data_IF_450842682369
#
_entry.id   IF_450842682369
#
_cell.length_a   1.000
_cell.length_b   1.000
_cell.length_c   1.000
_cell.angle_alpha   90.00
_cell.angle_beta   90.00
_cell.angle_gamma   90.00
#
_symmetry.space_group_name_H-M   'P 1'
#
loop_
_entity.id
_entity.type
_entity.pdbx_description
1 polymer ?
#
# COMPACT_ATOMS: atom_id res chain seq x y z
N UNK A 1 22.06 1.57 -9.55
CA UNK A 1 20.77 0.68 -10.10
C UNK A 1 20.11 0.10 -9.46
N UNK A 2 20.57 -1.21 -9.18
CA UNK A 2 19.97 -2.38 -8.92
C UNK A 2 19.41 -2.22 -7.33
N UNK A 3 20.02 -1.42 -6.25
CA UNK A 3 19.85 -0.72 -5.08
C UNK A 3 18.39 0.26 -5.20
N UNK A 4 18.55 1.23 -6.12
CA UNK A 4 17.20 2.04 -6.15
C UNK A 4 16.19 1.51 -6.77
N UNK A 5 16.20 0.59 -8.05
CA UNK A 5 15.36 -0.16 -8.55
C UNK A 5 14.42 -1.52 -6.90
N UNK A 6 15.52 -1.76 -6.48
CA UNK A 6 14.87 -2.85 -5.11
C UNK A 6 14.36 -1.32 -4.84
N UNK A 7 14.85 -0.87 -3.67
CA UNK A 7 13.54 0.18 -2.95
C UNK A 7 12.21 0.76 -3.39
N UNK A 8 12.64 0.46 -5.43
CA UNK A 8 11.08 0.69 -5.35
C UNK A 8 10.16 -0.56 -5.09
N UNK A 9 11.03 -1.62 -5.46
CA UNK A 9 10.23 -3.04 -5.70
C UNK A 9 9.55 -3.19 -4.24
N UNK A 10 10.45 -2.74 -2.95
CA UNK A 10 10.42 -3.00 -2.00
C UNK A 10 9.24 -1.91 -1.43
N UNK A 11 8.85 -0.69 -1.76
CA UNK A 11 7.87 0.12 -1.54
C UNK A 11 6.68 -0.62 -2.81
N UNK A 12 7.23 -0.93 -3.42
CA UNK A 12 5.33 -1.43 -4.10
C UNK A 12 5.47 -2.75 -3.01
N UNK A 13 5.95 -3.46 -2.82
CA UNK A 13 5.49 -4.11 -1.65
C UNK A 13 4.68 -4.14 -0.85
N UNK A 14 5.07 -3.36 0.22
CA UNK A 14 4.46 -2.25 1.09
C UNK A 14 2.96 -2.09 0.74
N UNK A 15 3.38 -1.29 -0.87
CA UNK A 15 1.62 -0.98 -0.86
C UNK A 15 0.64 -2.06 -1.45
N UNK A 16 1.30 -3.12 -1.80
CA UNK A 16 0.35 -4.22 -2.34
C UNK A 16 0.13 -4.84 -0.70
N UNK A 17 1.12 -5.03 -0.07
CA UNK A 17 0.74 -5.49 1.10
C UNK A 17 -0.34 -4.99 2.18
N UNK A 18 -0.44 -3.81 1.80
CA UNK A 18 -1.60 -2.83 2.22
C UNK A 18 -2.86 -3.06 1.93
N UNK A 19 -2.33 -3.33 0.61
CA UNK A 19 -4.03 -3.91 -0.48
C UNK A 19 -4.64 -4.91 0.08
N UNK A 20 -3.53 -6.41 0.26
CA UNK A 20 -4.12 -7.69 0.11
C UNK A 20 -4.14 -8.50 1.54
N UNK A 21 -3.55 -7.67 2.24
CA UNK A 21 -3.57 -8.06 4.07
C UNK A 21 -5.54 -8.21 4.44
N UNK A 22 -5.69 -6.76 3.52
CA UNK A 22 -7.27 -6.99 4.24
C UNK A 22 -8.11 -8.02 3.91
N UNK A 23 -7.66 -8.73 2.81
CA UNK A 23 -8.29 -9.72 2.04
C UNK A 23 -8.24 -10.85 3.35
N UNK A 24 -7.45 -11.13 3.64
CA UNK A 24 -6.56 -12.53 4.46
C UNK A 24 -7.43 -12.20 6.16
N UNK A 25 -7.94 -10.47 6.61
CA UNK A 25 -8.32 -10.77 7.74
C UNK A 25 -9.79 -9.80 7.67
N UNK A 26 -10.17 -10.13 6.94
CA UNK A 26 -11.67 -9.59 6.56
C UNK A 26 -12.77 -9.73 7.53
N UNK A 27 -12.53 -11.57 7.80
CA UNK A 27 -13.55 -12.14 8.81
C UNK A 27 -13.25 -11.61 9.86
N UNK A 28 -12.15 -11.66 10.24
CA UNK A 28 -11.77 -10.97 11.97
C UNK A 28 -12.36 -9.58 12.14
N UNK A 29 -11.92 -8.64 10.92
CA UNK A 29 -12.22 -7.33 11.16
C UNK A 29 -14.03 -7.05 10.90
N UNK A 30 -14.07 -8.03 10.09
CA UNK A 30 -15.79 -8.27 10.07
C UNK A 30 -16.67 -8.00 11.59
N UNK A 31 -16.24 -9.15 12.29
CA UNK A 31 -16.72 -9.57 13.46
C UNK A 31 -16.19 -8.47 14.54
N UNK A 32 -15.48 -8.22 14.28
CA UNK A 32 -14.79 -7.09 15.53
C UNK A 32 -15.60 -5.79 15.12
N UNK A 33 -15.74 -5.46 13.93
CA UNK A 33 -16.45 -4.22 13.58
C UNK A 33 -18.16 -4.61 14.27
N UNK A 34 -18.46 -5.64 13.83
CA UNK A 34 -20.09 -6.24 14.35
C UNK A 34 -20.91 -5.85 13.16
N UNK A 35 -20.44 -6.02 11.78
CA UNK A 35 -20.79 -6.05 10.35
C UNK A 35 -20.68 -7.48 10.10
N UNK A 36 -21.85 -7.55 8.83
CA UNK A 36 -21.09 -9.05 8.12
C UNK A 36 -20.65 -8.91 7.19
N UNK A 37 -19.98 -9.92 6.79
CA UNK A 37 -19.12 -9.89 5.80
C UNK A 37 -19.56 -8.88 4.21
N UNK A 38 -20.45 -9.09 3.63
CA UNK A 38 -20.60 -8.41 2.32
C UNK A 38 -20.29 -6.77 2.91
N UNK A 39 -20.92 -6.32 3.80
CA UNK A 39 -20.93 -5.21 4.34
C UNK A 39 -18.88 -4.65 4.61
N UNK A 40 -18.62 -5.75 5.22
CA UNK A 40 -17.13 -5.32 5.49
C UNK A 40 -16.08 -5.88 4.45
N UNK A 41 -16.83 -6.13 3.10
CA UNK A 41 -16.14 -6.01 1.50
C UNK A 41 -15.82 -4.28 1.54
N UNK A 42 -17.05 -3.27 1.92
CA UNK A 42 -16.35 -1.79 1.52
C UNK A 42 -15.39 -1.46 2.27
N UNK A 43 -14.68 -1.90 2.88
CA UNK A 43 -13.45 -1.91 3.35
C UNK A 43 -12.28 -1.86 2.28
N UNK A 44 -12.23 -2.66 1.59
CA UNK A 44 -11.65 -2.99 0.35
C UNK A 44 -11.95 -2.32 -0.98
N UNK A 45 -13.33 -2.21 -1.40
CA UNK A 45 -13.91 -0.96 -2.12
C UNK A 45 -13.48 0.23 -2.12
N UNK A 46 -12.93 0.54 -0.91
CA UNK A 46 -13.19 2.04 -0.02
C UNK A 46 -11.64 2.35 -0.64
N UNK A 47 -10.61 1.25 -0.39
CA UNK A 47 -9.15 1.13 -0.61
C UNK A 47 -9.17 1.55 -2.07
N UNK A 48 -9.88 0.40 -3.19
CA UNK A 48 -9.71 0.74 -4.22
C UNK A 48 -10.12 1.93 -4.99
N UNK A 49 -11.57 2.51 -4.31
CA UNK A 49 -11.93 3.86 -5.09
C UNK A 49 -10.78 5.11 -4.41
N UNK A 50 -9.90 4.90 -3.45
CA UNK A 50 -8.76 5.58 -3.01
C UNK A 50 -7.81 5.75 -3.85
N UNK A 51 -7.48 4.41 -4.68
CA UNK A 51 -6.51 4.16 -5.52
C UNK A 51 -6.68 4.97 -6.91
N UNK A 52 -8.46 4.97 -7.26
CA UNK A 52 -8.92 5.36 -8.48
C UNK A 52 -9.02 7.24 -8.58
N UNK A 53 -9.11 7.48 -7.12
CA UNK A 53 -9.03 8.85 -6.58
C UNK A 53 -6.97 9.86 -6.51
N UNK A 54 -6.83 8.79 -5.85
CA UNK A 54 -5.80 9.04 -6.02
C UNK A 54 -4.39 9.17 -6.90
N UNK A 55 -5.01 8.70 -8.13
CA UNK A 55 -4.46 8.78 -9.37
C UNK A 55 -4.24 10.15 -9.84
N UNK A 56 -5.05 10.53 -9.51
CA UNK A 56 -5.20 12.23 -10.21
C UNK A 56 -3.98 13.22 -9.11
N UNK A 57 -3.75 12.39 -8.47
CA UNK A 57 -2.03 13.14 -7.06
C UNK A 57 -0.97 13.11 -8.98
N UNK A 58 -1.09 12.45 -9.63
CA UNK A 58 0.05 12.20 -10.68
C UNK A 58 -0.37 13.83 -11.16
N UNK A 59 -1.62 14.78 -11.57
CA UNK A 59 -1.64 15.00 -12.05
C UNK A 59 -1.24 16.59 -11.78
N UNK A 60 -1.60 16.44 -10.86
CA UNK A 60 -1.47 17.78 -9.24
C UNK A 60 0.64 17.60 -9.10
N UNK A 61 1.24 16.71 -8.99
CA UNK A 61 2.24 16.16 -8.51
C UNK A 61 3.50 16.46 -9.79
N UNK A 62 2.78 17.00 -10.59
CA UNK A 62 4.02 17.15 -12.00
C UNK A 62 5.49 18.24 -11.55
N UNK A 63 4.96 19.17 -10.33
CA UNK A 63 5.65 19.76 -10.47
C UNK A 63 6.70 20.01 -9.00
N UNK A 64 6.15 18.51 -8.68
CA UNK A 64 7.48 17.96 -7.64
C UNK A 64 8.47 16.81 -8.05
N UNK A 65 9.04 16.99 -7.43
CA UNK A 65 10.38 16.11 -7.61
C UNK A 65 10.02 14.88 -7.05
N UNK A 66 10.51 13.57 -8.11
CA UNK A 66 9.57 12.22 -8.11
C UNK A 66 10.35 11.70 -6.44
N UNK A 67 11.65 11.91 -6.40
CA UNK A 67 11.57 11.59 -4.17
C UNK A 67 10.65 11.98 -3.71
N UNK A 68 10.06 13.36 -3.45
CA UNK A 68 9.58 13.44 -3.01
C UNK A 68 8.17 13.48 -2.63
N UNK A 69 7.41 13.02 -3.67
CA UNK A 69 6.63 12.18 -4.12
C UNK A 69 6.40 10.87 -3.42
N UNK A 70 7.55 9.98 -3.64
CA UNK A 70 7.63 8.69 -3.51
C UNK A 70 7.48 8.81 -1.68
N UNK A 71 8.18 9.89 -0.78
CA UNK A 71 8.04 10.08 0.34
C UNK A 71 6.70 10.09 0.65
N UNK A 72 6.19 11.32 0.14
CA UNK A 72 5.03 12.04 0.87
C UNK A 72 3.74 10.35 0.54
N UNK A 73 4.43 9.41 -0.55
CA UNK A 73 2.96 8.81 -0.52
C UNK A 73 3.79 7.31 0.32
N UNK A 74 4.12 7.22 0.68
CA UNK A 74 4.90 6.27 1.97
C UNK A 74 4.10 7.22 3.07
N UNK A 75 4.42 8.40 2.99
CA UNK A 75 4.01 8.85 4.72
C UNK A 75 2.01 8.67 4.95
N UNK A 76 1.34 9.38 3.81
CA UNK A 76 0.16 9.15 3.46
C UNK A 76 -0.74 7.63 3.60
N UNK A 77 0.25 6.55 3.37
CA UNK A 77 -0.03 4.99 3.22
C UNK A 77 0.56 4.45 4.98
N UNK A 78 1.60 5.41 5.32
CA UNK A 78 1.96 5.33 6.85
C UNK A 78 0.80 5.56 8.03
N UNK A 79 0.33 7.00 7.54
CA UNK A 79 -1.25 7.53 8.54
C UNK A 79 -2.20 6.67 8.00
N UNK A 80 -2.63 6.43 7.03
CA UNK A 80 -3.44 5.55 6.78
C UNK A 80 -4.14 3.84 7.21
N UNK A 81 -2.62 3.48 7.24
CA UNK A 81 -2.60 2.24 7.90
C UNK A 81 -2.29 2.21 9.68
N UNK A 82 -2.14 3.41 10.31
CA UNK A 82 -1.96 3.65 11.39
C UNK A 82 -3.44 4.38 11.91
N UNK A 83 -4.11 4.92 11.12
CA UNK A 83 -5.50 5.05 11.88
C UNK A 83 -6.23 3.92 11.23
N UNK A 84 -6.18 2.77 10.37
CA UNK A 84 -6.55 1.45 10.04
C UNK A 84 -6.05 0.74 11.47
N UNK A 85 -5.15 0.53 12.48
CA UNK A 85 -4.78 -0.53 13.29
C UNK A 85 -5.50 0.33 14.43
N UNK A 86 -5.95 1.68 14.80
CA UNK A 86 -6.39 2.45 16.12
C UNK A 86 -8.37 2.16 15.53
N UNK A 87 -8.21 2.00 14.63
CA UNK A 87 -10.19 1.92 14.30
C UNK A 87 -10.45 1.82 15.40
N UNK A 88 -11.71 2.08 15.34
CA UNK A 88 -13.31 1.89 16.84
C UNK A 88 -14.20 1.27 16.38
N UNK A 89 -13.96 1.87 14.79
CA UNK A 89 -15.88 1.64 13.87
C UNK A 89 -15.55 1.46 13.02
N UNK A 90 -16.75 0.80 12.33
CA UNK A 90 -16.34 0.37 10.53
C UNK A 90 -16.74 1.88 9.72
N UNK A 91 -17.19 2.69 9.95
CA UNK A 91 -17.12 3.89 9.08
C UNK A 91 -15.29 4.63 9.48
N UNK A 92 -14.74 4.61 10.24
CA UNK A 92 -13.50 4.77 10.60
C UNK A 92 -12.22 4.40 9.35
N UNK A 93 -12.85 2.68 10.00
CA UNK A 93 -12.07 1.93 8.89
C UNK A 93 -12.50 2.08 7.63
N UNK A 94 -13.60 2.35 7.13
CA UNK A 94 -13.70 2.80 5.88
C UNK A 94 -13.23 3.91 5.28
N UNK A 95 -12.82 5.24 6.19
CA UNK A 95 -12.20 6.31 5.75
C UNK A 95 -10.62 5.77 5.84
N UNK A 96 -9.95 5.08 6.61
CA UNK A 96 -8.52 5.11 6.84
C UNK A 96 -8.06 4.38 5.50
N UNK A 97 -9.00 3.26 4.87
CA UNK A 97 -8.36 2.73 3.92
C UNK A 97 -9.07 3.38 2.86
N UNK A 98 -9.79 4.29 2.55
CA UNK A 98 -9.49 5.22 1.37
C UNK A 98 -8.48 5.79 1.64
N UNK A 99 -7.90 6.58 2.93
CA UNK A 99 -6.75 7.21 2.96
C UNK A 99 -5.43 6.27 2.47
N UNK A 100 -5.52 5.13 3.10
CA UNK A 100 -4.17 4.27 2.60
C UNK A 100 -3.98 3.90 1.30
N UNK A 101 -5.17 3.89 0.52
CA UNK A 101 -5.17 3.87 -1.29
C UNK A 101 -5.07 4.75 -1.90
N UNK A 102 -5.24 5.66 -1.30
CA UNK A 102 -4.72 6.93 -2.05
C UNK A 102 -3.34 7.38 -2.96
N UNK A 103 -2.46 6.63 -2.08
CA UNK A 103 -1.28 7.00 -3.46
C UNK A 103 -0.79 5.73 -3.78
N UNK A 104 -1.64 5.07 -3.81
CA UNK A 104 -1.00 3.76 -4.56
C UNK A 104 -1.34 3.47 -5.91
N UNK A 105 -2.14 4.43 -6.53
CA UNK A 105 -2.06 4.55 -8.26
C UNK A 105 -0.80 5.54 -8.73
N UNK A 106 -0.40 6.62 -7.95
CA UNK A 106 0.25 7.60 -7.93
C UNK A 106 1.74 7.45 -7.63
N UNK A 107 1.61 6.37 -6.49
CA UNK A 107 3.22 5.88 -6.38
C UNK A 107 3.56 4.82 -7.92
N UNK A 108 2.84 4.31 -8.37
CA UNK A 108 3.59 3.10 -9.13
C UNK A 108 3.53 4.06 -10.60
N UNK A 109 2.97 5.08 -11.00
CA UNK A 109 3.28 5.71 -11.93
C UNK A 109 4.32 6.41 -11.78
N UNK A 110 5.00 7.34 -10.29
CA UNK A 110 5.77 8.18 -10.50
C UNK A 110 7.28 7.07 -10.09
N UNK A 111 6.88 5.56 -9.92
CA UNK A 111 8.12 4.26 -9.72
C UNK A 111 8.47 4.24 -11.08
N UNK A 112 7.31 4.10 -11.82
CA UNK A 112 7.28 3.62 -13.52
C UNK A 112 8.45 4.56 -13.89
N UNK A 113 8.16 5.82 -14.17
CA UNK A 113 8.76 6.67 -14.36
C UNK A 113 10.26 6.92 -13.90
N UNK A 114 10.63 6.79 -12.73
CA UNK A 114 11.37 6.84 -11.70
C UNK A 114 12.80 5.72 -12.21
N UNK A 115 12.25 4.44 -12.17
CA UNK A 115 12.70 2.92 -12.57
C UNK A 115 13.29 3.00 -13.97
N UNK A 116 12.17 3.62 -15.32
CA UNK A 116 12.99 3.84 -16.60
C UNK A 116 14.11 5.07 -17.11
N UNK A 117 14.08 6.05 -15.90
CA UNK A 117 14.62 6.93 -15.93
C UNK A 117 16.13 6.23 -15.39
N UNK A 118 16.13 5.22 -14.55
CA UNK A 118 17.52 4.84 -13.50
C UNK A 118 18.18 3.54 -14.97
N UNK A 119 17.17 2.72 -15.68
CA UNK A 119 17.96 1.62 -16.25
C UNK A 119 18.87 2.22 -17.40
N UNK A 120 19.08 1.17 -17.98
CA UNK A 120 20.24 0.78 -18.98
C UNK A 120 19.38 1.13 -20.06
N UNK A 121 19.91 2.27 -21.27
CA UNK A 121 19.36 1.70 -22.41
C UNK A 121 18.90 0.43 -22.88
N UNK A 122 17.65 0.62 -23.46
CA UNK A 122 17.75 -0.93 -23.80
C UNK A 122 17.12 -1.88 -22.79
N UNK A 123 17.07 -1.46 -21.51
CA UNK A 123 16.27 -2.29 -20.25
C UNK A 123 15.38 -2.00 -19.73
N UNK A 124 14.70 -0.72 -20.26
CA UNK A 124 13.33 -0.13 -19.08
C UNK A 124 12.38 -0.93 -18.82
N UNK A 125 11.92 -1.91 -19.48
CA UNK A 125 10.78 -2.80 -19.28
C UNK A 125 11.42 -3.71 -18.32
N UNK A 126 12.64 -4.12 -18.17
CA UNK A 126 13.43 -5.18 -17.43
C UNK A 126 13.33 -4.17 -15.66
N UNK A 127 13.47 -3.14 -15.94
CA UNK A 127 13.74 -2.50 -14.84
C UNK A 127 12.28 -1.92 -13.89
N UNK A 128 10.94 -1.96 -14.88
CA UNK A 128 9.94 -1.49 -14.87
C UNK A 128 9.25 -2.97 -14.01
N UNK A 129 9.34 -4.21 -14.26
CA UNK A 129 9.49 -5.35 -14.23
C UNK A 129 9.93 -5.82 -12.32
N UNK A 130 11.30 -5.47 -12.40
CA UNK A 130 11.88 -5.66 -11.16
C UNK A 130 11.08 -4.97 -10.18
N UNK A 131 10.53 -3.65 -10.59
CA UNK A 131 9.69 -2.68 -9.54
C UNK A 131 8.42 -3.31 -9.16
N UNK A 132 7.68 -4.04 -10.16
CA UNK A 132 6.46 -4.60 -10.06
C UNK A 132 6.39 -5.62 -9.34
N UNK A 133 7.80 -6.99 -9.39
CA UNK A 133 7.88 -7.79 -9.20
C UNK A 133 7.71 -7.78 -7.11
N UNK A 134 7.65 -6.62 -6.44
CA UNK A 134 7.66 -5.97 -5.25
C UNK A 134 5.55 -6.42 -5.06
N UNK A 135 5.08 -5.83 -6.09
CA UNK A 135 3.36 -5.84 -5.78
C UNK A 135 3.21 -7.30 -5.98
N UNK A 136 3.58 -8.14 -6.40
CA UNK A 136 3.38 -9.33 -7.26
C UNK A 136 3.82 -10.78 -5.69
N UNK A 137 5.11 -10.34 -5.46
CA UNK A 137 5.48 -10.84 -4.14
C UNK A 137 4.53 -10.69 -2.74
N UNK A 138 3.68 -9.71 -3.11
CA UNK A 138 2.68 -9.19 -2.11
C UNK A 138 1.12 -9.52 -2.04
N UNK A 139 0.98 -9.75 -3.48
CA UNK A 139 -0.43 -10.30 -3.42
C UNK A 139 -0.08 -12.01 -3.05
N UNK A 140 1.40 -12.26 -3.49
CA UNK A 140 0.84 -13.78 -3.27
C UNK A 140 1.05 -14.31 -1.44
N UNK A 141 1.45 -13.01 -1.02
CA UNK A 141 1.83 -13.80 0.37
C UNK A 141 0.82 -12.66 1.23
N UNK A 142 0.34 -11.60 0.74
CA UNK A 142 -0.27 -10.73 1.88
C UNK A 142 -1.75 -11.33 2.46
N UNK A 143 -2.49 -12.28 1.32
CA UNK A 143 -3.79 -12.77 2.10
C UNK A 143 -3.41 -13.55 2.82
N UNK A 144 -2.25 -15.01 2.66
CA UNK A 144 -2.02 -16.12 3.73
C UNK A 144 -1.40 -15.12 5.25
N UNK A 145 -0.25 -14.34 4.60
CA UNK A 145 0.29 -13.46 5.94
C UNK A 145 -1.14 -13.27 6.94
N UNK A 146 -1.67 -12.13 6.19
CA UNK A 146 -3.22 -11.55 7.07
C UNK A 146 -3.88 -12.58 7.53
N UNK A 147 -4.01 -13.74 7.24
CA UNK A 147 -4.80 -15.00 7.48
C UNK A 147 -4.46 -15.85 8.81
N UNK A 148 -3.09 -15.66 8.61
CA UNK A 148 -1.85 -16.34 9.32
C UNK A 148 -2.05 -15.13 10.89
N UNK A 149 -1.36 -14.27 10.44
CA UNK A 149 -1.35 -12.80 11.57
C UNK A 149 -3.20 -12.69 12.24
N UNK A 150 -4.32 -12.71 11.56
CA UNK A 150 -5.16 -12.48 12.10
C UNK A 150 -5.62 -13.76 12.76
N UNK A 151 -5.13 -15.05 12.93
CA UNK A 151 -5.10 -16.49 13.64
C UNK A 151 -4.69 -16.06 14.83
N UNK A 152 -3.39 -15.88 14.57
CA UNK A 152 -2.80 -16.27 15.97
C UNK A 152 -2.27 -14.80 16.74
N UNK A 153 -2.88 -13.19 15.62
CA UNK A 153 -2.13 -12.15 17.10
C UNK A 153 -3.62 -11.28 16.65
N UNK A 154 -3.54 -10.09 16.90
CA UNK A 154 -5.07 -9.21 16.70
C UNK A 154 -4.61 -8.64 14.98
N UNK A 155 -5.80 -8.70 14.12
CA UNK A 155 -5.69 -8.27 13.22
C UNK A 155 -5.21 -6.68 12.86
N UNK A 156 -5.24 -5.98 14.08
CA UNK A 156 -4.59 -4.41 13.95
C UNK A 156 -3.42 -4.70 13.97
N UNK A 157 -2.50 -5.56 14.41
CA UNK A 157 -1.38 -5.68 14.21
C UNK A 157 -0.49 -5.87 12.56
N UNK A 158 -1.78 -6.72 11.83
CA UNK A 158 -1.18 -6.36 10.42
C UNK A 158 -0.80 -5.04 10.11
N UNK A 159 -1.90 -3.83 10.23
CA UNK A 159 -1.87 -2.96 10.02
C UNK A 159 -1.08 -1.51 10.38
N UNK A 160 -0.48 -2.46 12.09
CA UNK A 160 0.61 -1.66 12.67
C UNK A 160 2.03 -2.11 12.22
N UNK A 161 2.30 -3.29 11.57
CA UNK A 161 3.42 -3.97 11.14
C UNK A 161 3.50 -3.13 9.66
N UNK A 162 2.71 -2.84 8.81
CA UNK A 162 2.73 -2.33 7.52
C UNK A 162 3.21 -0.37 8.07
N UNK A 163 2.49 -0.26 8.98
CA UNK A 163 2.70 1.19 9.12
C UNK A 163 4.38 1.10 9.44
N UNK A 164 4.98 0.67 10.57
CA UNK A 164 6.11 0.49 10.91
C UNK A 164 7.25 -0.08 9.54
N UNK A 165 6.76 -0.69 8.68
CA UNK A 165 7.12 -0.69 7.01
C UNK A 165 7.63 0.05 6.45
N UNK A 166 6.30 1.18 6.57
CA UNK A 166 6.08 2.56 5.78
C UNK A 166 7.35 3.60 6.43
N UNK A 167 7.37 3.27 8.17
CA UNK A 167 8.03 4.56 8.46
C UNK A 167 9.49 4.40 8.64
N UNK A 168 9.95 2.73 8.37
CA UNK A 168 11.24 2.74 8.15
C UNK A 168 11.97 2.73 6.87
N UNK A 169 10.56 2.85 5.78
CA UNK A 169 11.47 3.50 4.56
C UNK A 169 11.48 5.06 4.16
N UNK A 170 10.07 5.25 4.65
CA UNK A 170 10.62 7.05 5.05
C UNK A 170 11.86 7.31 5.56
N UNK A 171 12.33 6.95 6.52
CA UNK A 171 13.36 7.08 7.22
C UNK A 171 15.14 6.82 6.31
N UNK A 172 14.89 5.61 5.21
CA UNK A 172 16.18 5.32 4.37
C UNK A 172 15.85 5.80 2.91
N UNK A 173 15.20 6.58 3.02
CA UNK A 173 15.59 7.62 1.50
C UNK A 173 15.43 9.18 1.37
#
# INVERSE_FOLDING_TARGET
MKRSILALASGAFVLGAAEFVMMGILPQAAAAMGVDIPTAGNYISSYAIGVCVGTLMLVFGRRVPPKKLILLFMAITLVGNLLSAVTLNSPMLIVARFISGLPHGAFFGTATLIAKTLADKGKEAQAVSMMVTGQTVANMLGVPAGTMMAEFMSWRLAFGILAGTCAAKASCG
#
